data_IF_903381116821
#
_entry.id   IF_903381116821
#
_cell.length_a   1.000
_cell.length_b   1.000
_cell.length_c   1.000
_cell.angle_alpha   90.00
_cell.angle_beta   90.00
_cell.angle_gamma   90.00
#
_symmetry.space_group_name_H-M   'P 1'
#
loop_
_entity.id
_entity.type
_entity.pdbx_description
1 polymer ?
#
# COMPACT_ATOMS: atom_id res chain seq x y z
N UNK A 1 -3.75 2.00 0.67
CA UNK A 1 -3.60 1.37 2.04
C UNK A 1 -2.25 1.11 3.09
N UNK A 2 -2.10 1.37 4.28
CA UNK A 2 -0.87 0.86 5.11
C UNK A 2 -1.22 -0.47 5.32
N UNK A 3 -0.76 -1.62 4.60
CA UNK A 3 -0.11 -2.95 4.50
C UNK A 3 1.00 -3.70 5.34
N UNK A 4 1.77 -2.68 6.39
CA UNK A 4 2.97 -3.00 6.76
C UNK A 4 2.80 -3.10 8.15
N UNK A 5 4.05 -4.04 9.27
CA UNK A 5 4.09 -3.80 10.53
C UNK A 5 3.52 -2.52 11.09
N UNK A 6 3.79 -1.64 10.05
CA UNK A 6 3.45 -0.07 11.08
C UNK A 6 2.52 -0.16 11.38
N UNK A 7 1.52 -0.59 10.64
CA UNK A 7 -0.04 0.10 10.83
C UNK A 7 -0.50 -0.92 12.54
N UNK A 8 0.39 -1.72 13.03
CA UNK A 8 0.44 -2.81 14.08
C UNK A 8 0.41 -1.60 15.67
N UNK A 9 1.34 -0.49 15.69
CA UNK A 9 1.38 0.58 16.59
C UNK A 9 1.24 1.84 16.08
N UNK A 10 0.59 2.47 16.80
CA UNK A 10 0.15 4.15 16.65
C UNK A 10 1.16 4.62 16.73
N UNK A 11 2.41 4.20 16.84
CA UNK A 11 3.64 5.58 16.68
C UNK A 11 4.15 4.96 15.29
N UNK A 12 4.34 3.49 15.22
CA UNK A 12 5.25 3.24 13.85
C UNK A 12 4.13 4.30 12.48
N UNK A 13 2.88 3.89 12.83
CA UNK A 13 1.33 4.44 11.77
C UNK A 13 2.01 5.77 11.51
N UNK A 14 1.84 6.83 12.96
CA UNK A 14 2.32 7.76 12.64
C UNK A 14 3.36 8.75 12.39
N UNK A 15 4.41 7.42 12.51
CA UNK A 15 5.84 8.26 12.00
C UNK A 15 5.59 8.17 9.96
N UNK A 16 4.92 7.16 9.80
CA UNK A 16 4.38 6.80 8.10
C UNK A 16 3.79 7.85 7.47
N UNK A 17 2.65 7.99 8.21
CA UNK A 17 1.96 9.04 7.83
C UNK A 17 2.29 10.67 7.60
N UNK A 18 3.26 10.78 8.78
CA UNK A 18 4.09 12.02 8.25
C UNK A 18 4.56 12.23 7.42
N UNK A 19 5.01 10.85 7.16
CA UNK A 19 6.64 11.00 6.00
C UNK A 19 5.37 11.09 4.64
N UNK A 20 4.83 10.48 4.67
CA UNK A 20 3.82 10.38 3.44
C UNK A 20 3.45 12.09 3.26
N UNK A 21 2.95 12.38 4.07
CA UNK A 21 2.54 13.93 4.20
C UNK A 21 3.73 14.81 3.75
N UNK A 22 4.69 14.56 4.16
CA UNK A 22 6.13 14.99 3.95
C UNK A 22 6.60 15.19 2.32
N UNK A 23 6.12 13.97 1.83
CA UNK A 23 6.21 14.19 0.27
C UNK A 23 4.98 13.77 -0.53
N UNK A 24 3.96 14.59 0.15
CA UNK A 24 3.35 15.33 -0.88
C UNK A 24 2.05 13.86 -1.22
N UNK A 25 1.95 12.97 -0.48
CA UNK A 25 1.10 12.09 -0.66
C UNK A 25 0.07 11.91 0.56
N UNK A 26 -0.94 11.63 -0.05
CA UNK A 26 -2.35 11.64 0.84
C UNK A 26 -2.75 10.91 1.57
N UNK A 27 -3.11 10.74 3.30
CA UNK A 27 -3.11 9.77 3.82
C UNK A 27 -3.69 8.74 3.51
N UNK A 28 -3.12 7.43 4.24
CA UNK A 28 -3.85 6.15 3.86
C UNK A 28 -5.07 6.48 4.23
N UNK A 29 -6.30 5.64 3.55
CA UNK A 29 -7.75 5.42 3.54
C UNK A 29 -7.80 4.76 4.60
N UNK A 30 -7.18 3.48 5.24
CA UNK A 30 -7.18 2.84 6.19
C UNK A 30 -5.87 1.89 6.27
N UNK A 31 -5.87 0.95 7.21
CA UNK A 31 -5.09 0.00 7.16
C UNK A 31 -5.33 -1.65 7.01
N UNK A 32 -4.72 -2.39 6.29
CA UNK A 32 -5.21 -4.01 5.95
C UNK A 32 -5.42 -4.45 7.22
N UNK A 33 -6.33 -5.94 7.56
CA UNK A 33 -6.38 -6.44 8.64
C UNK A 33 -5.08 -7.36 9.26
N UNK A 34 -4.87 -7.50 10.27
CA UNK A 34 -3.84 -8.37 10.86
C UNK A 34 -3.89 -10.19 11.11
N UNK A 35 -3.85 -11.03 10.07
CA UNK A 35 -4.56 -12.26 9.78
C UNK A 35 -3.10 -13.29 10.13
N UNK A 36 -2.04 -12.98 10.86
CA UNK A 36 -1.11 -13.68 11.04
C UNK A 36 -1.83 -15.13 11.69
N UNK A 37 -1.10 -16.36 11.94
CA UNK A 37 -0.50 -16.54 10.62
C UNK A 37 -1.01 -17.78 9.91
N UNK A 38 -2.33 -17.78 9.35
CA UNK A 38 -3.16 -18.28 8.49
C UNK A 38 -3.35 -17.94 7.43
N UNK A 39 -2.61 -18.32 6.68
CA UNK A 39 -2.48 -17.77 5.06
C UNK A 39 -1.36 -17.35 4.16
N UNK A 40 -1.78 -16.90 2.65
CA UNK A 40 -0.31 -16.64 1.82
C UNK A 40 0.08 -14.89 2.39
N UNK A 41 -0.49 -14.99 3.59
CA UNK A 41 0.63 -13.67 4.30
C UNK A 41 -0.20 -12.29 3.93
N UNK A 42 0.54 -11.33 3.60
CA UNK A 42 0.20 -9.62 3.33
C UNK A 42 -0.78 -9.83 1.70
N UNK A 43 -0.63 -10.35 0.94
CA UNK A 43 -1.60 -10.66 -0.08
C UNK A 43 -2.65 -10.82 0.33
N UNK A 44 -3.22 -11.67 0.98
CA UNK A 44 -4.37 -11.89 1.55
C UNK A 44 -5.37 -11.08 2.31
N UNK A 45 -4.41 -10.17 3.39
CA UNK A 45 -4.70 -8.77 3.99
C UNK A 45 -5.43 -7.56 3.10
N UNK A 46 -4.53 -7.60 2.29
CA UNK A 46 -4.70 -6.75 0.68
C UNK A 46 -5.88 -7.18 0.59
N UNK A 47 -6.33 -8.00 0.01
CA UNK A 47 -7.36 -8.62 -1.02
C UNK A 47 -8.25 -8.42 0.06
N UNK A 48 -8.53 -9.01 1.17
CA UNK A 48 -9.80 -8.54 2.25
C UNK A 48 -9.72 -7.34 2.59
N UNK A 49 -9.00 -6.28 2.72
CA UNK A 49 -8.98 -4.94 2.87
C UNK A 49 -9.87 -4.56 1.29
N UNK A 50 -9.57 -4.82 -0.17
CA UNK A 50 -10.01 -4.52 -1.49
C UNK A 50 -11.49 -4.60 -1.31
N UNK A 51 -11.52 -5.81 -1.01
CA UNK A 51 -13.24 -6.32 -1.03
C UNK A 51 -14.29 -5.91 -0.08
N UNK A 52 -13.94 -4.99 1.51
CA UNK A 52 -14.38 -4.39 2.33
C UNK A 52 -14.43 -3.09 1.48
N UNK A 53 -13.83 -2.77 1.36
CA UNK A 53 -13.71 -1.10 0.55
C UNK A 53 -13.63 -0.69 -0.94
N UNK A 54 -14.79 -1.99 -1.34
CA UNK A 54 -14.87 -1.76 -3.01
C UNK A 54 -15.41 -0.33 -3.53
N UNK A 55 -16.57 0.17 -2.60
CA UNK A 55 -17.00 1.88 -2.49
C UNK A 55 -16.37 2.28 -2.09
N UNK A 56 -14.63 2.62 -1.60
CA UNK A 56 -14.25 3.76 -1.21
C UNK A 56 -12.97 3.54 -2.36
N UNK A 57 -12.94 2.63 -3.03
CA UNK A 57 -11.50 2.54 -4.01
C UNK A 57 -11.69 3.32 -5.45
N UNK A 58 -11.67 4.01 -5.66
CA UNK A 58 -11.49 4.83 -7.34
C UNK A 58 -11.32 3.71 -8.17
N UNK A 59 -12.11 3.15 -8.74
CA UNK A 59 -11.51 2.13 -9.80
C UNK A 59 -10.73 1.32 -10.09
N UNK A 60 -10.23 0.78 -9.06
CA UNK A 60 -9.27 0.04 -8.83
C UNK A 60 -7.48 0.63 -9.17
N UNK A 61 -8.12 2.12 -8.73
CA UNK A 61 -6.61 2.97 -8.14
C UNK A 61 -5.69 2.90 -6.77
N UNK A 62 -5.44 1.50 -6.28
CA UNK A 62 -4.88 1.70 -4.90
C UNK A 62 -3.34 1.52 -4.96
N UNK A 63 -2.29 1.52 -4.30
CA UNK A 63 -1.01 1.46 -4.05
C UNK A 63 -1.08 0.41 -2.38
N UNK A 64 -0.18 -0.13 -2.37
CA UNK A 64 0.43 -0.85 -1.29
C UNK A 64 1.88 -0.62 -1.70
N UNK A 65 2.17 -0.38 -0.39
CA UNK A 65 3.54 -0.04 -0.02
C UNK A 65 3.89 -1.44 1.09
N UNK A 66 5.13 -1.99 1.15
CA UNK A 66 5.48 -2.71 1.72
C UNK A 66 7.05 -3.46 1.62
N UNK A 67 7.41 -3.69 2.97
CA UNK A 67 9.06 -4.03 2.64
C UNK A 67 9.57 -5.42 2.31
N UNK A 68 8.71 -6.12 2.09
CA UNK A 68 8.21 -7.43 1.80
C UNK A 68 7.98 -7.65 0.36
N UNK A 69 8.70 -8.54 -0.77
CA UNK A 69 8.29 -8.73 -1.44
C UNK A 69 6.82 -8.94 -1.12
N UNK A 70 5.24 -8.38 -1.98
CA UNK A 70 4.26 -9.39 -2.14
C UNK A 70 3.90 -10.27 -3.11
N UNK A 71 3.79 -11.71 -2.57
CA UNK A 71 3.48 -12.65 -3.91
C UNK A 71 2.86 -12.27 -5.09
N UNK A 72 3.24 -13.05 -6.02
CA UNK A 72 2.83 -12.88 -7.43
C UNK A 72 1.54 -12.88 -7.74
N UNK A 73 1.04 -13.23 -6.32
CA UNK A 73 -0.65 -12.96 -6.85
C UNK A 73 -1.32 -11.60 -6.89
N UNK A 74 -0.40 -10.66 -6.08
CA UNK A 74 -0.83 -9.06 -6.15
C UNK A 74 -0.19 -8.41 -7.37
N UNK A 75 -0.93 -7.73 -8.42
CA UNK A 75 -0.23 -7.30 -9.69
C UNK A 75 0.97 -6.19 -9.24
N UNK A 76 1.90 -6.25 -9.80
CA UNK A 76 3.22 -5.79 -9.60
C UNK A 76 2.88 -4.23 -9.72
N UNK A 77 2.12 -3.84 -10.45
CA UNK A 77 1.39 -2.15 -11.01
C UNK A 77 0.97 -1.59 -9.53
N UNK A 78 0.27 -2.41 -8.91
CA UNK A 78 -0.45 -1.79 -7.54
C UNK A 78 0.59 -2.21 -6.20
N UNK A 79 1.83 -2.39 -6.37
CA UNK A 79 2.96 -2.74 -5.17
C UNK A 79 4.00 -1.97 -5.39
N UNK A 80 4.37 -1.45 -4.78
CA UNK A 80 5.81 -0.62 -4.19
C UNK A 80 6.43 -1.36 -2.90
N UNK A 81 7.51 -1.89 -3.14
CA UNK A 81 8.87 -2.79 -2.33
C UNK A 81 9.67 -1.49 -1.54
N UNK A 82 9.56 -1.35 -0.36
CA UNK A 82 10.28 -0.39 0.11
C UNK A 82 11.95 -1.22 0.84
N UNK A 83 12.80 -0.36 1.10
CA UNK A 83 14.10 -1.18 2.41
C UNK A 83 13.50 -1.45 3.45
N UNK A 84 13.26 -2.26 4.16
CA UNK A 84 12.95 -1.81 5.73
C UNK A 84 13.65 -1.24 6.50
N UNK A 85 15.06 -1.03 6.22
CA UNK A 85 16.78 -0.73 7.16
C UNK A 85 15.94 0.78 6.46
N UNK A 86 15.68 1.51 5.09
CA UNK A 86 15.68 2.97 4.53
C UNK A 86 14.32 3.12 4.92
N UNK A 87 13.14 2.53 4.37
CA UNK A 87 11.88 3.29 4.70
C UNK A 87 11.67 3.64 3.59
N UNK A 88 10.65 4.20 3.42
CA UNK A 88 10.23 5.03 1.90
C UNK A 88 10.77 6.53 1.34
N UNK A 89 11.85 6.11 0.25
CA UNK A 89 12.66 7.02 0.16
C UNK A 89 11.70 8.13 -1.04
N UNK A 90 12.11 8.87 -1.50
CA UNK A 90 11.20 10.16 -2.58
C UNK A 90 11.21 9.35 -3.70
N UNK A 91 12.30 8.35 -4.38
CA UNK A 91 12.14 7.84 -5.25
C UNK A 91 10.67 6.74 -5.36
N UNK A 92 10.78 6.11 -4.31
CA UNK A 92 9.58 5.25 -3.84
C UNK A 92 7.99 6.02 -3.60
N UNK A 93 8.44 6.92 -3.53
CA UNK A 93 7.03 7.92 -2.81
C UNK A 93 6.23 8.49 -4.98
N UNK A 94 7.39 8.49 -5.59
CA UNK A 94 7.35 9.20 -6.85
C UNK A 94 6.68 8.11 -7.68
N UNK A 95 7.28 6.55 -7.65
CA UNK A 95 6.90 5.28 -8.13
C UNK A 95 5.20 5.49 -7.65
N UNK A 96 5.53 5.41 -6.52
CA UNK A 96 3.74 5.30 -5.83
C UNK A 96 2.76 5.75 -5.99
N UNK A 97 2.97 7.38 -6.48
CA UNK A 97 2.28 8.26 -7.38
C UNK A 97 2.38 8.08 -8.12
N UNK A 98 3.41 7.49 -9.50
CA UNK A 98 3.26 7.21 -10.92
C UNK A 98 2.15 6.26 -11.04
N UNK A 99 2.27 5.17 -10.20
CA UNK A 99 1.11 3.89 -9.66
C UNK A 99 -0.04 3.80 -9.71
N UNK A 100 -0.48 4.79 -9.01
CA UNK A 100 -1.76 6.14 -8.43
C UNK A 100 -2.44 6.83 -9.79
N UNK A 101 -1.50 7.39 -10.41
CA UNK A 101 -1.82 8.26 -11.40
C UNK A 101 -1.88 8.20 -13.28
N UNK A 102 -1.29 6.27 -12.93
CA UNK A 102 -1.67 6.02 -14.47
C UNK A 102 -3.28 6.19 -15.31
N UNK A 103 -3.19 6.58 -16.85
CA UNK A 103 -4.41 6.34 -17.55
C UNK A 103 -4.98 4.76 -17.56
N UNK A 104 -5.64 4.40 -17.56
CA UNK A 104 -6.22 2.85 -17.72
C UNK A 104 -5.69 2.56 -19.44
N UNK A 105 -5.16 1.41 -19.71
CA UNK A 105 -5.18 0.58 -20.86
C UNK A 105 -6.52 0.64 -21.51
N UNK A 106 -7.64 0.56 -20.87
CA UNK A 106 -8.96 0.35 -21.41
C UNK A 106 -9.21 2.33 -21.80
N UNK A 107 -8.54 3.45 -21.41
CA UNK A 107 -9.45 4.30 -21.69
C UNK A 107 -8.37 4.65 -23.14
N UNK A 108 -7.80 4.00 -23.72
CA UNK A 108 -7.48 4.07 -25.21
C UNK A 108 -7.97 3.20 -26.19
#
# INVERSE_FOLDING_TARGET
VLSSRWRLTACAAGTAIKTLAAAGIPRPIGATPDLSPVGDGRAEEIDAWLDDNSEVIDAGRWVALDYLPLNESLPQEHVVVTDGSVGLTAELADEAIWKLCRPRMDDM
#
